data_IF_223399279321
#
_entry.id   IF_223399279321
#
_cell.length_a   1.000
_cell.length_b   1.000
_cell.length_c   1.000
_cell.angle_alpha   90.00
_cell.angle_beta   90.00
_cell.angle_gamma   90.00
#
_symmetry.space_group_name_H-M   'P 1'
#
loop_
_entity.id
_entity.type
_entity.pdbx_description
1 polymer ?
#
# COMPACT_ATOMS: atom_id res chain seq x y z
N UNK A 1 22.59 18.31 1.14
CA UNK A 1 22.94 17.50 -0.18
C UNK A 1 22.21 18.45 -1.33
N UNK A 2 22.42 18.31 -2.48
CA UNK A 2 21.94 18.46 -3.69
C UNK A 2 20.16 18.43 -3.85
N UNK A 3 20.48 17.53 -3.56
CA UNK A 3 18.66 16.17 -3.54
C UNK A 3 17.92 16.97 -2.60
N UNK A 4 18.11 17.30 -1.37
CA UNK A 4 17.49 17.87 -0.65
C UNK A 4 17.12 19.40 -0.26
N UNK A 5 18.17 20.08 -1.08
CA UNK A 5 17.67 21.53 -1.48
C UNK A 5 17.05 21.45 -2.23
N UNK A 6 16.74 20.81 -3.55
CA UNK A 6 16.08 20.97 -4.63
C UNK A 6 14.66 20.18 -4.45
N UNK A 7 14.64 19.56 -3.00
CA UNK A 7 13.26 18.82 -3.00
C UNK A 7 11.73 19.44 -2.99
N UNK A 8 12.14 21.06 -1.92
CA UNK A 8 11.01 21.92 -1.77
C UNK A 8 10.21 22.13 -3.33
N UNK A 9 11.70 22.16 -4.13
CA UNK A 9 11.51 22.78 -5.36
C UNK A 9 10.57 22.16 -6.78
N UNK A 10 11.11 20.52 -6.82
CA UNK A 10 9.92 19.76 -7.33
C UNK A 10 8.86 19.45 -7.45
N UNK A 11 8.39 19.50 -8.84
CA UNK A 11 6.91 19.18 -8.93
C UNK A 11 6.36 17.85 -8.07
N UNK A 12 5.14 17.94 -7.39
CA UNK A 12 4.94 17.38 -6.58
C UNK A 12 4.06 16.17 -7.86
N UNK A 13 4.58 14.76 -7.58
CA UNK A 13 3.97 13.66 -8.94
C UNK A 13 2.83 13.78 -8.41
N UNK A 14 1.49 13.77 -9.36
CA UNK A 14 0.41 13.94 -9.53
C UNK A 14 0.18 12.51 -8.70
N UNK A 15 -0.64 12.43 -8.01
CA UNK A 15 -1.43 11.22 -7.14
C UNK A 15 -2.95 10.65 -7.15
N UNK A 16 -3.13 9.69 -7.12
CA UNK A 16 -4.72 9.56 -7.21
C UNK A 16 -5.21 10.45 -6.05
N UNK A 17 -4.88 10.77 -4.70
CA UNK A 17 -5.41 11.39 -3.89
C UNK A 17 -4.64 13.08 -4.72
N UNK A 18 -4.17 13.50 -5.41
CA UNK A 18 -3.82 15.05 -5.94
C UNK A 18 -5.66 14.80 -6.42
N UNK A 19 -5.47 14.30 -7.57
CA UNK A 19 -6.60 13.92 -8.32
C UNK A 19 -7.90 14.24 -8.13
N UNK A 20 -8.13 13.40 -6.80
CA UNK A 20 -9.05 13.50 -6.03
C UNK A 20 -9.55 14.91 -4.97
N UNK A 21 -8.79 15.66 -4.93
CA UNK A 21 -8.51 16.49 -4.61
C UNK A 21 -8.88 17.60 -5.30
N UNK A 22 -8.67 17.69 -6.48
CA UNK A 22 -8.36 18.24 -7.37
C UNK A 22 -10.42 18.57 -7.67
N UNK A 23 -10.46 16.93 -7.96
CA UNK A 23 -12.16 17.28 -7.91
C UNK A 23 -13.27 17.31 -6.65
N UNK A 24 -12.43 18.17 -5.59
CA UNK A 24 -13.23 18.74 -4.85
C UNK A 24 -13.43 17.45 -3.34
N UNK A 25 -13.25 16.13 -3.55
CA UNK A 25 -13.45 15.49 -2.13
C UNK A 25 -12.96 15.19 -1.44
N UNK A 26 -12.23 16.37 -1.08
CA UNK A 26 -11.77 16.44 0.37
C UNK A 26 -12.59 16.63 1.63
N UNK A 27 -13.24 17.24 1.40
CA UNK A 27 -14.66 17.54 2.70
C UNK A 27 -15.55 16.37 2.68
N UNK A 28 -15.28 15.58 1.77
CA UNK A 28 -16.19 13.55 1.48
C UNK A 28 -15.12 12.87 2.31
N UNK A 29 -13.54 13.30 2.53
CA UNK A 29 -12.94 12.34 2.99
C UNK A 29 -13.11 12.45 4.55
N UNK A 30 -12.93 13.50 4.68
CA UNK A 30 -13.25 13.91 6.35
C UNK A 30 -14.57 13.21 6.72
N UNK A 31 -15.37 13.36 5.69
CA UNK A 31 -17.00 13.07 6.04
C UNK A 31 -16.91 11.43 6.54
N UNK A 32 -16.27 10.47 5.76
CA UNK A 32 -15.83 9.24 6.59
C UNK A 32 -15.05 9.20 7.24
N UNK A 33 -13.89 9.80 7.43
CA UNK A 33 -12.81 9.93 8.39
C UNK A 33 -13.90 10.24 9.99
N UNK A 34 -14.98 10.84 10.17
CA UNK A 34 -16.13 10.88 11.38
C UNK A 34 -16.81 9.91 11.53
N UNK A 35 -16.77 8.94 10.45
CA UNK A 35 -17.39 7.48 10.85
C UNK A 35 -18.85 7.82 10.70
N UNK A 36 -19.30 7.77 9.58
CA UNK A 36 -20.94 7.98 9.85
C UNK A 36 -21.06 6.52 9.74
N UNK A 37 -22.35 6.52 11.06
CA UNK A 37 -22.72 4.84 11.89
C UNK A 37 -23.14 4.09 10.45
N UNK A 38 -24.02 4.61 9.65
CA UNK A 38 -25.06 4.17 8.42
C UNK A 38 -24.23 4.22 7.22
N UNK A 39 -24.59 3.64 6.28
CA UNK A 39 -23.78 3.62 5.02
C UNK A 39 -24.94 4.42 4.17
N UNK A 40 -26.15 4.53 4.28
CA UNK A 40 -27.12 5.67 3.77
C UNK A 40 -27.08 6.89 4.16
N UNK A 41 -26.18 7.24 5.61
CA UNK A 41 -25.79 8.67 5.38
C UNK A 41 -24.87 8.90 4.86
N UNK A 42 -23.62 8.38 4.72
CA UNK A 42 -22.57 8.17 3.47
C UNK A 42 -22.87 8.20 2.18
N UNK A 43 -23.70 8.10 1.65
CA UNK A 43 -24.32 7.68 0.38
C UNK A 43 -25.05 9.45 -0.03
N UNK A 44 -25.77 9.58 0.71
CA UNK A 44 -26.07 11.06 0.99
C UNK A 44 -25.43 11.96 0.96
N UNK A 45 -24.23 11.97 1.43
CA UNK A 45 -23.11 12.88 1.83
C UNK A 45 -22.41 12.98 0.82
N UNK A 46 -22.28 12.06 0.28
CA UNK A 46 -21.84 11.76 -1.31
C UNK A 46 -22.30 12.10 -2.60
N UNK A 47 -23.68 12.37 -2.27
CA UNK A 47 -24.74 12.44 -3.54
C UNK A 47 -24.54 14.28 -3.85
N UNK A 48 -24.14 14.97 -2.59
CA UNK A 48 -23.70 16.60 -2.92
C UNK A 48 -22.27 16.87 -3.83
N UNK A 49 -21.64 15.75 -3.72
CA UNK A 49 -20.01 15.72 -4.91
C UNK A 49 -20.23 15.21 -6.06
N UNK A 50 -21.49 14.98 -7.06
CA UNK A 50 -21.73 14.38 -7.96
C UNK A 50 -21.60 15.68 -8.98
N UNK A 51 -20.80 15.93 -9.95
CA UNK A 51 -20.57 16.94 -10.79
C UNK A 51 -20.22 16.42 -12.09
N UNK A 52 -20.58 16.60 -13.12
CA UNK A 52 -20.10 16.78 -14.44
C UNK A 52 -19.34 17.43 -14.79
N UNK A 53 -18.73 18.61 -14.49
CA UNK A 53 -17.44 19.93 -14.15
C UNK A 53 -16.27 19.05 -14.30
N UNK A 54 -16.58 18.26 -12.96
CA UNK A 54 -15.34 17.80 -12.49
C UNK A 54 -15.12 16.59 -12.90
N UNK A 55 -16.34 15.51 -13.13
CA UNK A 55 -15.86 14.02 -13.70
C UNK A 55 -16.16 13.63 -13.06
N UNK A 56 -17.24 13.66 -11.67
CA UNK A 56 -17.59 13.26 -10.70
C UNK A 56 -18.62 12.76 -11.11
N UNK A 57 -18.84 11.02 -11.57
CA UNK A 57 -20.59 10.78 -12.43
C UNK A 57 -20.98 10.01 -11.41
N UNK A 58 -21.12 9.82 -10.27
CA UNK A 58 -21.95 8.88 -9.77
C UNK A 58 -21.76 8.75 -8.10
N UNK A 59 -22.05 8.05 -6.58
CA UNK A 59 -22.09 8.14 -5.13
C UNK A 59 -20.72 7.09 -5.66
N UNK A 60 -20.87 6.17 -6.06
CA UNK A 60 -19.56 5.48 -6.47
C UNK A 60 -18.08 6.21 -5.86
N UNK A 61 -18.31 7.00 -7.84
CA UNK A 61 -17.14 7.73 -7.76
C UNK A 61 -16.84 8.80 -6.87
N UNK A 62 -17.62 9.22 -6.58
CA UNK A 62 -17.40 10.58 -5.30
C UNK A 62 -16.78 9.38 -3.79
N UNK A 63 -17.33 8.62 -3.74
CA UNK A 63 -16.67 7.50 -2.11
C UNK A 63 -15.58 7.34 -3.04
N UNK A 64 -15.30 6.68 -4.30
CA UNK A 64 -13.88 5.91 -4.64
C UNK A 64 -12.72 6.85 -4.07
N UNK A 65 -13.27 8.12 -4.77
CA UNK A 65 -11.76 9.77 -4.97
C UNK A 65 -11.82 10.24 -3.47
N UNK A 66 -12.42 9.94 -2.76
CA UNK A 66 -12.46 10.02 -1.07
C UNK A 66 -11.59 9.13 -0.72
N UNK A 67 -11.80 7.78 -0.92
CA UNK A 67 -11.11 6.96 -0.58
C UNK A 67 -9.69 7.01 -1.09
N UNK A 68 -9.56 7.04 -2.42
CA UNK A 68 -8.21 7.64 -2.51
C UNK A 68 -7.36 8.79 -1.36
N UNK A 69 -8.02 9.85 -1.25
CA UNK A 69 -7.42 11.01 -0.44
C UNK A 69 -6.87 9.89 1.12
N UNK A 70 -8.10 9.39 1.76
CA UNK A 70 -7.61 8.43 3.13
C UNK A 70 -6.69 7.38 2.82
N UNK A 71 -6.43 6.48 1.40
CA UNK A 71 -5.25 5.82 1.34
C UNK A 71 -4.31 6.63 1.57
N UNK A 72 -3.91 7.66 0.69
CA UNK A 72 -2.43 8.22 0.68
C UNK A 72 -2.20 8.83 2.30
N UNK A 73 -3.69 9.42 3.11
CA UNK A 73 -3.22 10.07 4.33
C UNK A 73 -3.11 8.68 5.05
N UNK A 74 -3.09 7.50 5.08
CA UNK A 74 -2.97 6.18 5.56
C UNK A 74 -1.55 5.70 5.33
N UNK A 75 -0.95 5.93 3.78
CA UNK A 75 0.55 5.56 3.84
C UNK A 75 1.56 6.66 4.17
N UNK A 76 0.89 8.17 4.56
CA UNK A 76 1.45 9.07 5.32
C UNK A 76 1.65 9.02 6.89
N UNK A 77 0.89 7.95 7.25
CA UNK A 77 1.02 7.92 8.82
C UNK A 77 2.27 7.38 9.29
N UNK A 78 2.98 7.97 9.90
CA UNK A 78 4.13 7.21 10.57
C UNK A 78 4.49 6.19 11.04
N UNK A 79 2.94 6.16 11.98
CA UNK A 79 2.80 4.66 13.00
C UNK A 79 2.51 3.86 12.62
N UNK A 80 1.14 3.92 11.06
CA UNK A 80 1.01 2.95 10.81
C UNK A 80 2.43 1.98 9.78
N UNK A 81 2.66 2.70 9.20
CA UNK A 81 4.16 2.67 8.85
C UNK A 81 5.40 1.73 9.76
N UNK A 82 5.08 2.07 10.74
CA UNK A 82 6.09 1.88 11.38
C UNK A 82 6.18 0.39 12.22
N UNK A 83 4.42 0.07 12.42
CA UNK A 83 4.41 -0.87 12.95
C UNK A 83 3.96 -2.12 11.46
N UNK A 84 3.21 -1.59 10.44
CA UNK A 84 3.99 -3.02 9.47
C UNK A 84 5.60 -3.10 8.79
N UNK A 85 6.36 -2.53 9.62
CA UNK A 85 7.74 -2.23 9.13
C UNK A 85 8.16 -3.35 10.00
N UNK A 86 8.45 -2.90 11.24
CA UNK A 86 8.38 -3.97 12.50
C UNK A 86 7.47 -5.37 12.42
N UNK A 87 6.30 -5.25 12.07
CA UNK A 87 5.77 -6.64 11.86
C UNK A 87 6.49 -7.28 10.62
N UNK A 88 6.39 -6.78 9.66
CA UNK A 88 7.09 -7.37 8.50
C UNK A 88 8.95 -8.10 9.18
N UNK A 89 9.29 -7.42 9.81
CA UNK A 89 10.52 -7.96 10.26
C UNK A 89 10.68 -8.32 10.94
N UNK A 90 9.94 -9.08 11.69
CA UNK A 90 9.61 -10.16 13.17
C UNK A 90 8.95 -11.27 12.41
N UNK A 91 8.26 -10.99 12.04
CA UNK A 91 7.42 -12.04 11.42
C UNK A 91 6.99 -12.18 9.83
N UNK A 92 7.49 -11.87 9.67
CA UNK A 92 7.56 -11.57 7.66
C UNK A 92 8.58 -12.79 7.12
N UNK A 93 7.90 -13.29 5.62
CA UNK A 93 8.98 -14.12 5.29
C UNK A 93 8.84 -13.40 4.09
N UNK A 94 10.79 -13.91 3.63
CA UNK A 94 10.58 -13.48 1.96
C UNK A 94 10.62 -14.47 1.14
N UNK A 95 10.28 -14.71 0.11
CA UNK A 95 9.79 -15.77 -0.53
C UNK A 95 10.61 -15.32 -1.99
N UNK A 96 10.95 -16.41 -2.75
CA UNK A 96 10.99 -16.32 -4.18
C UNK A 96 10.71 -17.68 -4.94
N UNK A 97 10.34 -17.29 -6.11
CA UNK A 97 9.84 -18.69 -7.27
C UNK A 97 10.31 -17.98 -8.29
N UNK A 98 11.00 -19.34 -9.47
CA UNK A 98 11.46 -19.09 -10.83
C UNK A 98 10.05 -18.60 -11.67
N UNK A 99 10.78 -17.80 -12.22
CA UNK A 99 9.92 -17.26 -13.92
C UNK A 99 9.68 -18.00 -14.62
N UNK A 100 8.81 -18.20 -15.65
CA UNK A 100 8.32 -19.07 -16.66
C UNK A 100 9.42 -19.35 -17.45
N UNK A 101 10.53 -18.32 -17.49
CA UNK A 101 12.02 -18.63 -18.49
C UNK A 101 13.16 -18.70 -17.82
N UNK A 102 12.69 -18.12 -16.55
CA UNK A 102 13.93 -18.21 -15.47
C UNK A 102 14.88 -19.50 -15.33
N UNK A 103 14.65 -20.51 -15.51
CA UNK A 103 15.49 -21.62 -15.80
C UNK A 103 16.96 -21.03 -16.86
N UNK A 104 16.29 -20.90 -18.33
CA UNK A 104 16.44 -20.63 -18.93
C UNK A 104 17.63 -19.70 -19.51
N UNK A 105 17.57 -18.22 -18.57
CA UNK A 105 17.98 -16.98 -17.94
C UNK A 105 19.24 -17.20 -17.52
N UNK A 106 18.99 -18.78 -16.52
CA UNK A 106 19.97 -18.67 -15.61
C UNK A 106 20.58 -20.10 -16.04
N UNK A 107 21.60 -20.12 -17.20
CA UNK A 107 22.26 -20.69 -17.86
C UNK A 107 22.92 -21.76 -16.97
N UNK A 108 23.83 -21.03 -16.43
CA UNK A 108 24.86 -22.01 -15.23
C UNK A 108 24.21 -22.39 -14.15
N UNK A 109 23.14 -22.33 -14.24
CA UNK A 109 22.18 -22.45 -12.69
C UNK A 109 22.52 -21.64 -10.99
N UNK A 110 23.02 -20.70 -11.46
CA UNK A 110 23.77 -19.60 -10.32
C UNK A 110 22.89 -19.72 -9.41
N UNK A 111 21.21 -19.35 -9.74
CA UNK A 111 20.24 -19.18 -8.66
C UNK A 111 19.53 -20.17 -8.32
N UNK A 112 19.56 -21.30 -8.70
CA UNK A 112 19.32 -22.64 -8.79
C UNK A 112 18.33 -22.79 -7.53
N UNK A 113 19.04 -22.55 -6.33
CA UNK A 113 18.48 -22.58 -5.18
C UNK A 113 17.52 -21.60 -4.40
N UNK A 114 17.07 -20.52 -5.07
CA UNK A 114 15.85 -19.31 -5.37
C UNK A 114 15.42 -19.96 -6.07
N UNK A 115 14.83 -20.80 -6.52
CA UNK A 115 13.61 -21.02 -8.06
C UNK A 115 12.40 -21.54 -6.88
N UNK A 116 12.71 -22.10 -5.90
CA UNK A 116 11.63 -21.91 -4.95
C UNK A 116 12.38 -21.83 -3.25
N UNK A 117 12.19 -20.62 -2.75
CA UNK A 117 12.86 -20.66 -1.28
C UNK A 117 11.76 -19.57 -0.53
N UNK A 118 12.14 -19.66 0.53
CA UNK A 118 11.48 -18.77 1.53
C UNK A 118 12.42 -18.56 2.72
N UNK A 119 11.95 -18.14 3.41
CA UNK A 119 13.31 -17.83 4.63
C UNK A 119 12.65 -16.43 5.63
N UNK A 120 12.88 -16.68 6.82
CA UNK A 120 12.62 -15.46 7.79
C UNK A 120 12.89 -14.09 7.02
N UNK A 121 12.22 -13.06 7.40
CA UNK A 121 12.84 -11.85 7.25
C UNK A 121 13.95 -11.30 8.27
N UNK A 122 13.73 -11.90 9.40
CA UNK A 122 14.42 -11.72 11.04
C UNK A 122 15.64 -12.53 10.46
N UNK A 123 15.76 -13.63 9.84
CA UNK A 123 16.96 -14.22 9.71
C UNK A 123 17.75 -14.34 8.79
N UNK A 124 17.19 -13.65 7.67
CA UNK A 124 17.96 -13.84 6.16
C UNK A 124 19.10 -13.21 6.20
N UNK A 125 20.35 -13.81 5.79
CA UNK A 125 21.20 -12.90 5.71
C UNK A 125 21.38 -12.24 4.30
N UNK A 126 22.33 -10.95 5.12
CA UNK A 126 22.41 -9.78 3.66
C UNK A 126 23.04 -10.30 2.14
N UNK A 127 23.99 -11.34 2.03
CA UNK A 127 24.14 -11.93 0.93
C UNK A 127 23.28 -12.71 -0.02
N UNK A 128 22.28 -13.10 1.16
CA UNK A 128 21.56 -14.05 0.36
C UNK A 128 20.16 -13.09 -0.20
N UNK A 129 20.11 -11.70 0.60
CA UNK A 129 19.04 -10.67 0.48
C UNK A 129 19.76 -10.14 -1.40
N UNK A 130 21.45 -9.86 -1.27
CA UNK A 130 21.62 -9.42 -2.53
C UNK A 130 21.44 -10.27 -3.55
N UNK A 131 21.63 -11.41 -3.78
CA UNK A 131 21.38 -12.35 -4.81
C UNK A 131 20.39 -12.59 -4.99
N UNK A 132 19.24 -12.74 -3.94
CA UNK A 132 17.59 -12.24 -4.60
C UNK A 132 17.43 -10.99 -5.35
N UNK A 133 17.78 -10.33 -4.69
CA UNK A 133 17.86 -8.87 -5.86
C UNK A 133 17.89 -9.31 -7.04
N UNK A 134 19.28 -9.60 -7.21
CA UNK A 134 20.43 -10.03 -8.44
C UNK A 134 19.69 -10.97 -8.93
N UNK A 135 18.95 -11.68 -9.13
CA UNK A 135 18.09 -12.77 -9.48
C UNK A 135 17.13 -12.07 -10.06
N UNK A 136 16.47 -11.70 -9.49
CA UNK A 136 15.04 -10.76 -9.87
C UNK A 136 15.46 -10.18 -11.20
N UNK A 137 16.66 -8.87 -10.47
CA UNK A 137 16.47 -7.97 -11.48
C UNK A 137 17.02 -8.50 -13.09
N UNK A 138 17.83 -10.24 -12.67
CA UNK A 138 17.64 -10.78 -14.63
C UNK A 138 17.05 -11.05 -14.76
N UNK A 139 15.95 -11.13 -14.37
CA UNK A 139 14.74 -11.56 -14.92
C UNK A 139 14.41 -13.14 -14.59
N UNK A 140 14.90 -14.21 -13.61
CA UNK A 140 15.21 -15.18 -13.70
C UNK A 140 14.04 -15.68 -12.05
N UNK A 141 14.19 -14.67 -11.29
CA UNK A 141 12.77 -14.98 -9.84
C UNK A 141 11.95 -13.91 -9.86
N UNK A 142 11.07 -14.49 -9.24
CA UNK A 142 9.94 -13.20 -8.59
C UNK A 142 10.17 -13.33 -6.87
N UNK A 143 10.74 -12.18 -6.33
CA UNK A 143 10.74 -12.31 -4.73
C UNK A 143 9.31 -11.46 -4.50
N UNK A 144 9.01 -11.39 -3.26
CA UNK A 144 7.73 -11.46 -2.42
C UNK A 144 7.95 -10.95 -0.94
N UNK A 145 7.66 -10.51 -0.45
CA UNK A 145 7.84 -10.56 1.15
C UNK A 145 6.08 -10.19 1.80
N UNK A 146 6.10 -11.76 2.64
CA UNK A 146 4.27 -12.16 3.03
C UNK A 146 4.41 -11.88 4.27
N UNK A 147 3.51 -11.22 4.58
CA UNK A 147 3.27 -10.81 6.63
C UNK A 147 1.59 -11.13 6.66
N UNK A 148 1.36 -11.10 7.69
CA UNK A 148 -0.23 -11.14 8.23
C UNK A 148 -0.57 -10.36 7.94
N UNK A 149 -1.66 -10.50 7.06
CA UNK A 149 -2.10 -9.17 6.22
C UNK A 149 -3.56 -9.02 7.33
N UNK A 150 -4.26 -9.45 7.51
CA UNK A 150 -5.30 -9.46 8.69
C UNK A 150 -4.90 -8.97 9.63
N UNK A 151 -3.53 -9.22 10.65
CA UNK A 151 -3.37 -8.74 11.56
C UNK A 151 -2.75 -6.76 11.61
N UNK A 152 -2.10 -6.65 10.36
CA UNK A 152 -2.02 -5.46 9.74
C UNK A 152 -3.21 -4.53 9.54
N UNK A 153 -4.11 -4.90 8.77
CA UNK A 153 -5.34 -4.55 8.57
C UNK A 153 -5.79 -3.79 9.30
N UNK A 154 -6.08 -4.75 10.76
CA UNK A 154 -6.60 -4.95 11.71
C UNK A 154 -6.24 -3.93 12.89
N UNK A 155 -4.98 -3.78 12.35
CA UNK A 155 -4.40 -2.54 13.30
C UNK A 155 -5.24 -1.47 12.83
N UNK A 156 -4.92 -1.16 11.52
CA UNK A 156 -4.97 0.13 11.22
C UNK A 156 -6.15 0.56 11.40
N UNK A 157 -6.78 -0.64 10.88
CA UNK A 157 -8.84 -0.29 10.75
C UNK A 157 -9.13 0.53 12.51
N UNK A 158 -8.27 -0.14 13.21
CA UNK A 158 -8.57 -0.02 14.76
C UNK A 158 -8.44 1.67 15.02
N UNK A 159 -7.11 2.00 14.41
CA UNK A 159 -6.53 2.95 14.43
C UNK A 159 -7.27 4.02 13.97
N UNK A 160 -8.10 3.84 12.51
CA UNK A 160 -9.19 4.95 11.99
C UNK A 160 -10.37 4.56 12.80
N UNK A 161 -10.80 3.72 13.16
CA UNK A 161 -12.37 3.78 13.96
C UNK A 161 -12.47 3.88 15.32
N UNK A 162 -11.25 3.71 16.16
CA UNK A 162 -11.14 3.80 17.57
C UNK A 162 -12.20 2.89 18.13
N UNK A 163 -12.44 1.42 17.20
CA UNK A 163 -13.22 0.35 17.67
C UNK A 163 -14.77 0.79 17.56
N UNK A 164 -15.10 2.04 17.33
CA UNK A 164 -16.49 2.69 17.12
C UNK A 164 -17.19 1.55 15.65
N UNK A 165 -18.26 1.15 16.04
CA UNK A 165 -18.97 0.34 15.24
C UNK A 165 -19.67 1.33 14.23
N UNK A 166 -19.22 0.98 12.79
CA UNK A 166 -20.14 1.92 11.45
C UNK A 166 -19.93 0.64 10.40
N UNK A 167 -21.45 1.00 9.60
CA UNK A 167 -21.59 0.06 8.56
C UNK A 167 -20.47 0.43 7.82
N UNK A 168 -19.71 1.40 7.30
CA UNK A 168 -18.82 1.64 6.92
C UNK A 168 -17.03 0.95 6.68
N UNK A 169 -16.96 -0.03 7.53
CA UNK A 169 -15.79 -0.50 8.08
C UNK A 169 -15.80 -1.05 6.70
N UNK A 170 -16.08 -2.06 6.30
CA UNK A 170 -15.82 -3.03 4.85
C UNK A 170 -15.34 -1.63 3.96
N UNK A 171 -15.64 -0.59 3.65
CA UNK A 171 -15.17 0.53 2.51
C UNK A 171 -13.32 0.72 3.28
N UNK A 172 -13.15 1.16 4.27
CA UNK A 172 -12.51 1.24 5.35
C UNK A 172 -11.20 0.33 5.16
N UNK A 173 -11.71 -1.45 5.55
CA UNK A 173 -11.08 -2.36 4.90
C UNK A 173 -10.42 -1.97 3.41
N UNK A 174 -11.24 -1.94 2.38
CA UNK A 174 -11.04 -1.90 1.41
C UNK A 174 -9.55 -0.71 1.02
N UNK A 175 -9.72 0.44 1.35
CA UNK A 175 -9.13 1.33 1.64
C UNK A 175 -7.88 1.18 2.10
N UNK A 176 -7.59 0.22 3.33
CA UNK A 176 -6.42 0.29 3.86
C UNK A 176 -5.55 -1.16 2.65
N UNK A 177 -6.48 -1.74 2.30
CA UNK A 177 -5.84 -2.85 1.34
C UNK A 177 -5.28 -1.95 0.46
N UNK A 178 -5.98 -0.96 -0.30
CA UNK A 178 -5.57 -0.61 -1.60
C UNK A 178 -4.21 0.16 -1.12
N UNK A 179 -4.04 0.92 0.07
CA UNK A 179 -3.05 1.57 0.58
C UNK A 179 -1.84 1.22 0.66
N UNK A 180 -1.81 -0.18 1.43
CA UNK A 180 -1.03 -1.27 1.44
C UNK A 180 -0.65 -1.41 0.28
N UNK A 181 -1.40 -2.55 -0.33
CA UNK A 181 -0.78 -2.88 -2.26
C UNK A 181 0.15 -1.48 -2.82
N UNK A 182 -0.49 -0.61 -2.58
CA UNK A 182 0.14 0.59 -3.67
C UNK A 182 1.14 1.30 -3.13
N UNK A 183 1.12 1.73 -1.78
CA UNK A 183 1.81 2.48 -0.92
C UNK A 183 2.66 1.93 -0.07
N UNK A 184 1.77 1.25 0.81
CA UNK A 184 2.90 0.82 1.83
C UNK A 184 3.68 -0.29 1.79
N UNK A 185 3.53 -1.70 1.11
CA UNK A 185 3.99 -2.66 0.97
C UNK A 185 5.40 -2.44 0.09
N UNK A 186 5.49 -1.55 -0.87
CA UNK A 186 6.60 -1.66 -1.81
C UNK A 186 7.55 -0.45 -0.97
N UNK A 187 7.42 0.27 -0.05
CA UNK A 187 8.25 0.94 0.07
C UNK A 187 8.80 0.53 1.22
N UNK A 188 7.90 -0.32 2.22
CA UNK A 188 8.29 -1.45 3.03
C UNK A 188 9.38 -2.44 2.49
N UNK A 189 8.94 -3.19 1.36
CA UNK A 189 9.85 -4.20 0.56
C UNK A 189 11.31 -3.77 0.13
N UNK A 190 11.04 -2.24 -0.06
CA UNK A 190 12.52 -1.17 -0.42
C UNK A 190 13.38 -1.42 0.62
N UNK A 191 13.07 -0.94 1.31
CA UNK A 191 13.67 -0.71 2.88
C UNK A 191 14.29 -1.64 3.62
N UNK A 192 13.40 -3.42 3.43
CA UNK A 192 13.60 -4.69 4.08
C UNK A 192 14.90 -5.67 2.99
N UNK A 193 14.93 -5.21 1.71
CA UNK A 193 15.65 -5.44 0.74
C UNK A 193 16.96 -4.76 0.45
N UNK A 194 17.30 -3.57 0.90
CA UNK A 194 17.98 -2.56 0.68
C UNK A 194 19.64 -3.11 1.50
#
# INVERSE_FOLDING_TARGET
>A
RVEDLYRPFKEKKRTKATIAKEKGLENLANFILKLPKKLADLNKEAEKYISEEKEVNSIEDAITYALDIIAENISDNAKYREYVLENTRKFGQITASVKKDGEKKDENGTYKNYYEYGEQVSKIASHRILALNRAEKEGIIRVSIENDKERLYNYILRGLTRNYPTEINELLLECIADSMKRLIYPSIEREIRS
#
